data_IF_451340350179
#
_entry.id   IF_451340350179
#
_cell.length_a   1.000
_cell.length_b   1.000
_cell.length_c   1.000
_cell.angle_alpha   90.00
_cell.angle_beta   90.00
_cell.angle_gamma   90.00
#
_symmetry.space_group_name_H-M   'P 1'
#
loop_
_entity.id
_entity.type
_entity.pdbx_description
1 polymer ?
#
# COMPACT_ATOMS: atom_id res chain seq x y z
N UNK A 1 -6.62 -20.35 6.53
CA UNK A 1 -5.30 -19.87 5.77
C UNK A 1 -5.57 -18.03 5.97
N UNK A 2 -7.09 -17.74 6.42
CA UNK A 2 -7.14 -16.11 7.05
C UNK A 2 -6.38 -15.85 8.02
N UNK A 3 -6.14 -16.69 8.97
CA UNK A 3 -5.54 -17.13 10.74
C UNK A 3 -3.94 -16.55 10.12
N UNK A 4 -3.64 -16.54 9.45
CA UNK A 4 -1.97 -16.16 8.65
C UNK A 4 -1.90 -14.94 8.42
N UNK A 5 -3.00 -14.38 7.50
CA UNK A 5 -2.58 -12.99 7.22
C UNK A 5 -3.45 -12.04 8.16
N UNK A 6 -4.11 -12.41 8.70
CA UNK A 6 -4.40 -11.85 10.16
C UNK A 6 -3.08 -11.69 11.31
N UNK A 7 -2.93 -12.35 11.32
CA UNK A 7 -1.42 -12.35 12.84
C UNK A 7 -0.45 -11.50 11.88
N UNK A 8 0.03 -11.66 10.60
CA UNK A 8 0.49 -11.00 9.45
C UNK A 8 -0.03 -9.10 9.74
N UNK A 9 -1.46 -9.14 9.59
CA UNK A 9 -1.79 -7.88 9.86
C UNK A 9 -1.53 -7.16 11.12
N UNK A 10 -1.97 -7.59 11.94
CA UNK A 10 -1.64 -7.48 13.25
C UNK A 10 -0.57 -7.23 13.74
N UNK A 11 0.59 -8.26 13.34
CA UNK A 11 1.83 -7.63 14.01
C UNK A 11 2.51 -6.03 12.87
N UNK A 12 1.91 -5.51 11.77
CA UNK A 12 2.14 -4.32 11.62
C UNK A 12 1.44 -3.40 12.20
N UNK A 13 -0.26 -3.65 12.61
CA UNK A 13 -0.86 -2.44 13.80
C UNK A 13 0.18 -2.48 15.03
N UNK A 14 0.89 -3.19 15.29
CA UNK A 14 1.25 -3.22 16.94
C UNK A 14 2.82 -2.56 16.48
N UNK A 15 2.74 -1.93 15.55
CA UNK A 15 4.53 -1.78 15.58
C UNK A 15 5.70 -2.51 15.96
N UNK A 16 5.44 -3.50 16.10
CA UNK A 16 6.89 -4.24 16.27
C UNK A 16 7.40 -4.35 14.99
N UNK A 17 9.02 -4.69 15.14
CA UNK A 17 10.26 -4.17 14.57
C UNK A 17 9.96 -5.82 13.95
N UNK A 18 9.39 -6.11 12.52
CA UNK A 18 10.02 -7.16 11.27
C UNK A 18 10.65 -6.25 10.29
N UNK A 19 11.38 -7.08 10.22
CA UNK A 19 12.73 -7.25 9.34
C UNK A 19 11.88 -7.07 7.95
N UNK A 20 12.22 -6.14 6.95
CA UNK A 20 11.98 -6.28 5.53
C UNK A 20 11.98 -6.98 4.91
N UNK A 21 13.28 -8.15 5.41
CA UNK A 21 13.04 -9.42 4.75
C UNK A 21 12.31 -10.57 4.92
N UNK A 22 11.84 -10.50 6.31
CA UNK A 22 10.88 -11.38 6.57
C UNK A 22 9.26 -10.88 6.11
N UNK A 23 8.77 -9.66 6.14
CA UNK A 23 8.01 -9.08 5.31
C UNK A 23 8.06 -9.57 3.99
N UNK A 24 8.63 -9.25 3.39
CA UNK A 24 8.11 -9.63 1.82
C UNK A 24 8.52 -10.92 1.73
N UNK A 25 9.25 -12.08 2.12
CA UNK A 25 8.88 -13.37 2.14
C UNK A 25 7.21 -14.40 3.05
N UNK A 26 6.89 -13.08 4.02
CA UNK A 26 5.43 -13.70 4.16
C UNK A 26 4.71 -13.13 3.43
N UNK A 27 5.00 -11.78 2.84
CA UNK A 27 3.90 -10.74 1.73
C UNK A 27 4.30 -12.19 0.32
N UNK A 28 4.99 -12.31 0.07
CA UNK A 28 5.28 -13.25 -1.42
C UNK A 28 4.18 -14.51 -0.78
N UNK A 29 4.62 -15.14 0.10
CA UNK A 29 3.43 -16.24 -0.03
C UNK A 29 2.12 -15.95 -0.04
N UNK A 30 1.39 -15.00 0.63
CA UNK A 30 0.16 -14.02 0.62
C UNK A 30 -0.08 -14.30 -1.11
N UNK A 31 0.12 -13.17 -1.62
CA UNK A 31 0.12 -13.21 -2.62
C UNK A 31 0.34 -14.07 -3.79
N UNK A 32 0.99 -15.21 -3.77
CA UNK A 32 1.16 -16.31 -4.42
C UNK A 32 0.19 -17.02 -4.42
N UNK A 33 -0.70 -17.36 -3.10
CA UNK A 33 -1.92 -17.71 -2.56
C UNK A 33 -3.14 -17.25 -3.38
N UNK A 34 -3.08 -15.96 -3.76
CA UNK A 34 -4.49 -15.22 -4.45
C UNK A 34 -3.92 -15.02 -5.71
N UNK A 35 -2.82 -15.09 -6.38
CA UNK A 35 -2.54 -15.49 -7.68
C UNK A 35 -2.75 -16.90 -8.15
N UNK A 36 -2.43 -17.77 -7.32
CA UNK A 36 -3.27 -19.15 -7.90
C UNK A 36 -4.32 -19.46 -7.64
N UNK A 37 -5.53 -18.78 -6.56
CA UNK A 37 -6.47 -18.61 -6.64
C UNK A 37 -7.35 -17.97 -7.96
N UNK A 38 -6.79 -16.88 -8.48
CA UNK A 38 -7.33 -15.66 -9.47
C UNK A 38 -7.38 -17.11 -10.65
N UNK A 39 -5.82 -17.75 -10.76
CA UNK A 39 -5.08 -18.81 -12.21
C UNK A 39 -6.24 -19.94 -11.71
N UNK A 40 -6.87 -20.40 -10.93
CA UNK A 40 -7.63 -21.50 -10.71
C UNK A 40 -6.82 -22.84 -10.47
N UNK A 41 -5.56 -22.31 -10.02
CA UNK A 41 -4.12 -23.50 -9.65
C UNK A 41 -4.78 -24.04 -8.51
N UNK A 42 -4.96 -25.07 -8.10
CA UNK A 42 -4.34 -26.08 -7.20
C UNK A 42 -3.18 -25.02 -6.30
N UNK A 43 -3.66 -24.88 -5.13
CA UNK A 43 -2.42 -24.63 -3.61
C UNK A 43 -1.17 -25.10 -3.91
N UNK A 44 -1.49 -26.72 -3.69
CA UNK A 44 -0.63 -27.64 -3.72
C UNK A 44 0.39 -27.16 -4.47
N UNK A 45 0.67 -27.04 -5.70
CA UNK A 45 1.02 -27.27 -7.06
C UNK A 45 2.40 -26.03 -6.89
N UNK A 46 3.64 -26.43 -6.89
CA UNK A 46 4.86 -25.50 -6.86
C UNK A 46 5.08 -24.31 -7.72
N UNK A 47 4.56 -23.53 -7.88
CA UNK A 47 4.64 -21.99 -8.85
C UNK A 47 5.33 -21.02 -8.14
N UNK A 48 6.59 -20.52 -9.00
CA UNK A 48 7.13 -19.23 -8.51
C UNK A 48 6.52 -18.24 -8.30
N UNK A 49 6.78 -16.76 -7.35
CA UNK A 49 5.53 -15.70 -7.79
C UNK A 49 6.13 -15.49 -9.42
N UNK A 50 7.01 -15.43 -10.13
CA UNK A 50 7.40 -14.77 -11.19
C UNK A 50 6.41 -15.33 -12.29
N UNK A 51 6.61 -16.74 -12.29
CA UNK A 51 5.83 -17.54 -13.08
C UNK A 51 4.04 -17.08 -13.34
N UNK A 52 3.49 -17.38 -12.12
CA UNK A 52 1.98 -16.82 -11.48
C UNK A 52 1.75 -15.08 -12.26
N UNK A 53 2.77 -14.11 -12.02
CA UNK A 53 2.43 -12.72 -12.36
C UNK A 53 2.56 -12.95 -13.91
N UNK A 54 3.35 -13.54 -14.68
CA UNK A 54 3.55 -13.86 -16.09
C UNK A 54 2.19 -14.59 -16.78
N UNK A 55 1.88 -15.60 -15.96
CA UNK A 55 0.13 -16.59 -16.51
C UNK A 55 -1.00 -15.46 -16.52
N UNK A 56 -1.24 -14.33 -14.89
CA UNK A 56 -1.93 -13.67 -14.86
C UNK A 56 -2.10 -12.84 -15.88
N UNK A 57 -1.25 -12.26 -16.13
CA UNK A 57 -0.54 -10.95 -16.84
C UNK A 57 -1.15 -11.06 -18.46
N UNK A 58 -1.92 -12.44 -18.60
CA UNK A 58 -2.15 -13.23 -20.31
C UNK A 58 -3.68 -13.33 -19.98
N UNK A 59 -3.88 -12.72 -19.00
CA UNK A 59 -5.76 -12.95 -18.74
C UNK A 59 -6.64 -11.94 -19.21
N UNK A 60 -5.48 -11.03 -19.67
CA UNK A 60 -6.81 -9.45 -19.64
C UNK A 60 -7.82 -9.25 -19.25
N UNK A 61 -7.89 -9.54 -17.46
CA UNK A 61 -8.59 -8.98 -16.63
C UNK A 61 -9.44 -7.56 -16.42
N UNK A 62 -10.37 -6.81 -16.98
CA UNK A 62 -10.91 -5.63 -17.21
C UNK A 62 -10.46 -4.91 -15.70
N UNK A 63 -10.11 -5.17 -14.88
CA UNK A 63 -9.83 -4.48 -13.45
C UNK A 63 -8.43 -4.86 -13.34
N UNK A 64 -7.64 -4.91 -14.15
CA UNK A 64 -6.22 -4.95 -13.92
C UNK A 64 -5.46 -4.58 -15.35
N UNK A 65 -4.40 -3.65 -15.27
CA UNK A 65 -3.73 -2.82 -16.28
C UNK A 65 -2.46 -3.43 -16.31
N UNK A 66 -1.45 -3.33 -17.78
CA UNK A 66 0.38 -3.37 -17.32
C UNK A 66 1.28 -2.38 -15.97
N UNK A 67 0.68 -1.46 -15.32
CA UNK A 67 0.76 -1.32 -14.36
C UNK A 67 0.88 -1.79 -13.30
N UNK A 68 -0.52 -2.26 -12.82
CA UNK A 68 -0.71 -3.38 -11.60
C UNK A 68 0.34 -4.71 -11.70
N UNK A 69 0.51 -5.36 -13.08
CA UNK A 69 1.25 -6.06 -13.15
C UNK A 69 3.14 -5.72 -13.16
N UNK A 70 3.05 -4.99 -13.40
CA UNK A 70 4.68 -4.46 -13.28
C UNK A 70 4.87 -3.59 -11.98
N UNK A 71 4.05 -3.42 -11.12
CA UNK A 71 4.19 -3.42 -9.40
C UNK A 71 4.39 -4.98 -8.99
N UNK A 72 3.64 -5.78 -9.27
CA UNK A 72 3.93 -7.13 -8.90
C UNK A 72 5.41 -7.56 -9.00
N UNK A 73 5.77 -7.70 -10.36
CA UNK A 73 7.01 -7.86 -10.70
C UNK A 73 8.32 -7.04 -10.43
N UNK A 74 7.94 -5.84 -9.74
CA UNK A 74 8.84 -4.59 -9.18
C UNK A 74 9.17 -5.25 -7.48
N UNK A 75 8.18 -5.80 -7.12
CA UNK A 75 7.70 -6.41 -5.63
C UNK A 75 8.70 -7.60 -5.89
N UNK A 76 8.58 -8.80 -6.69
CA UNK A 76 8.99 -9.86 -7.32
C UNK A 76 10.82 -9.53 -7.08
N UNK A 77 11.26 -8.21 -7.46
CA UNK A 77 12.54 -8.26 -7.45
C UNK A 77 13.25 -7.76 -6.41
N UNK A 78 12.36 -7.08 -5.20
CA UNK A 78 12.80 -6.98 -3.96
C UNK A 78 13.43 -8.38 -3.40
N UNK A 79 12.79 -9.32 -3.05
CA UNK A 79 13.03 -10.72 -2.91
C UNK A 79 13.78 -11.55 -3.14
N UNK A 80 14.78 -11.33 -4.73
CA UNK A 80 15.79 -11.82 -5.19
C UNK A 80 16.88 -10.94 -5.15
N UNK A 81 17.34 -9.43 -4.60
CA UNK A 81 18.13 -8.78 -4.75
C UNK A 81 17.88 -7.88 -3.64
N UNK A 82 18.58 -8.23 -2.91
CA UNK A 82 18.27 -6.67 -1.75
C UNK A 82 19.96 -6.11 -1.87
N UNK A 83 19.98 -5.56 -3.13
CA UNK A 83 21.35 -4.77 -2.94
C UNK A 83 21.76 -3.29 -2.22
N UNK A 84 22.70 -3.47 -1.50
CA UNK A 84 23.55 -2.83 -0.24
C UNK A 84 23.56 -1.06 -0.64
N UNK A 85 22.99 -0.54 -1.53
CA UNK A 85 23.52 0.75 -2.15
C UNK A 85 21.86 1.65 -2.95
N UNK A 86 21.45 2.36 -1.60
CA UNK A 86 20.73 3.31 -1.32
C UNK A 86 19.97 3.27 -2.68
N UNK A 87 19.04 2.49 -3.59
CA UNK A 87 17.61 2.57 -3.85
C UNK A 87 16.72 1.24 -3.70
N UNK A 88 15.63 2.00 -2.97
CA UNK A 88 14.72 1.22 -2.18
C UNK A 88 14.29 0.43 -2.96
N UNK A 89 14.36 -0.78 -3.95
CA UNK A 89 13.48 -1.62 -4.87
C UNK A 89 12.26 -1.73 -5.10
N UNK A 90 11.59 -1.32 -4.07
CA UNK A 90 10.49 -1.72 -3.49
C UNK A 90 9.13 -0.11 -3.18
N UNK A 91 10.38 0.69 -3.28
CA UNK A 91 9.66 1.91 -3.46
C UNK A 91 9.07 1.84 -5.00
N UNK A 92 9.65 1.71 -5.81
CA UNK A 92 8.86 1.61 -7.32
C UNK A 92 7.67 0.68 -7.00
N UNK A 93 7.87 -0.35 -6.24
CA UNK A 93 6.47 -1.06 -6.35
C UNK A 93 5.24 -0.32 -5.27
N UNK A 94 5.77 0.07 -4.62
CA UNK A 94 4.78 1.46 -3.74
C UNK A 94 4.38 2.47 -4.76
N UNK A 95 4.98 3.14 -5.54
CA UNK A 95 4.64 4.70 -5.68
C UNK A 95 3.83 3.93 -7.37
N UNK A 96 4.13 2.68 -7.61
CA UNK A 96 2.91 2.35 -8.74
C UNK A 96 1.74 2.20 -8.32
N UNK A 97 1.28 1.07 -7.34
CA UNK A 97 -0.15 1.25 -6.32
C UNK A 97 -0.34 2.35 -5.85
N UNK A 98 0.60 3.43 -5.23
CA UNK A 98 -0.22 5.01 -4.97
C UNK A 98 -0.80 5.38 -6.04
N UNK A 99 0.12 5.51 -7.40
CA UNK A 99 -0.17 5.87 -8.27
C UNK A 99 -1.91 5.42 -9.13
N UNK A 100 -1.83 4.05 -8.85
CA UNK A 100 -3.54 3.18 -9.84
C UNK A 100 -4.36 3.98 -8.69
N UNK A 101 -4.21 4.23 -7.40
CA UNK A 101 -5.44 4.73 -6.66
C UNK A 101 -5.54 5.65 -6.15
N UNK A 102 -4.31 6.87 -7.25
CA UNK A 102 -5.04 8.22 -7.50
C UNK A 102 -4.40 8.67 -6.09
N UNK A 103 -3.27 8.60 -5.40
CA UNK A 103 -2.86 9.20 -4.10
C UNK A 103 -1.67 9.23 -4.02
N UNK A 104 -1.27 10.61 -3.11
CA UNK A 104 0.47 10.09 -3.24
C UNK A 104 0.58 9.67 -1.46
N UNK A 105 1.33 8.85 -1.13
CA UNK A 105 1.03 8.23 0.46
C UNK A 105 1.97 9.17 0.99
N UNK A 106 2.47 10.50 0.53
CA UNK A 106 2.97 11.33 1.41
C UNK A 106 2.11 12.15 1.91
N UNK A 107 0.57 12.19 1.18
CA UNK A 107 -0.24 12.72 1.82
C UNK A 107 -1.00 12.09 2.88
N UNK A 108 -1.36 10.65 2.94
CA UNK A 108 -1.55 9.81 3.95
C UNK A 108 -0.94 9.79 5.38
N UNK A 109 0.47 9.29 5.41
CA UNK A 109 0.94 9.32 6.39
C UNK A 109 1.96 10.44 6.90
N UNK A 110 1.54 11.36 8.04
CA UNK A 110 2.07 12.57 8.89
C UNK A 110 3.07 12.10 9.27
N UNK A 111 4.29 10.61 9.02
CA UNK A 111 5.40 10.06 10.08
C UNK A 111 6.42 11.22 10.04
N UNK A 112 6.52 11.64 11.02
CA UNK A 112 8.12 12.90 11.55
C UNK A 112 8.88 11.85 10.82
N UNK A 113 9.31 10.72 11.05
CA UNK A 113 10.44 10.09 10.61
C UNK A 113 10.62 9.26 9.51
N UNK A 114 11.26 9.43 8.25
CA UNK A 114 10.73 8.99 6.74
C UNK A 114 10.88 8.02 6.74
N UNK A 115 11.80 6.72 7.48
CA UNK A 115 11.53 5.19 7.70
C UNK A 115 10.55 5.00 7.75
N UNK A 116 9.72 5.26 8.89
CA UNK A 116 8.24 4.81 9.64
C UNK A 116 7.61 4.98 8.61
N UNK A 117 7.21 6.33 7.60
CA UNK A 117 6.31 6.65 6.60
C UNK A 117 6.68 6.26 5.24
N UNK A 118 7.63 5.70 5.26
CA UNK A 118 7.88 4.34 4.01
C UNK A 118 8.00 2.77 4.69
N UNK A 119 8.04 2.75 5.23
CA UNK A 119 7.10 1.39 5.98
C UNK A 119 5.95 0.73 5.97
N UNK A 120 5.23 2.48 6.31
CA UNK A 120 3.65 2.40 6.59
C UNK A 120 3.17 2.71 5.17
N UNK A 121 3.95 3.25 3.62
CA UNK A 121 3.47 3.40 2.59
C UNK A 121 3.58 1.83 1.94
N UNK A 122 4.63 1.21 2.25
CA UNK A 122 4.93 -0.20 1.90
C UNK A 122 4.04 -1.48 1.92
N UNK A 123 3.32 -1.09 3.17
CA UNK A 123 2.15 -1.95 4.39
C UNK A 123 1.10 -1.83 3.72
N UNK A 124 0.80 -0.47 3.71
CA UNK A 124 -0.91 0.42 3.04
C UNK A 124 -0.64 -0.72 1.20
N UNK A 125 0.10 -0.35 0.69
CA UNK A 125 0.32 -0.45 -1.04
C UNK A 125 0.00 -2.15 -1.21
N UNK A 126 0.93 -2.98 0.04
CA UNK A 126 1.01 -4.47 0.00
C UNK A 126 -0.88 -4.67 0.32
N UNK A 127 -1.31 -4.06 1.22
CA UNK A 127 -2.93 -4.25 1.48
C UNK A 127 -3.58 -4.59 0.52
N UNK A 128 -3.59 -2.72 -0.43
CA UNK A 128 -4.43 -2.69 -1.40
C UNK A 128 -4.07 -3.67 -2.93
N UNK A 129 -2.68 -4.04 -2.60
CA UNK A 129 -2.57 -4.97 -3.91
C UNK A 129 -3.10 -6.80 -3.32
N UNK A 130 -3.00 -6.64 -1.82
CA UNK A 130 -3.94 -8.40 -1.54
C UNK A 130 -5.23 -8.05 -1.98
N UNK A 131 -6.22 -7.26 -1.30
CA UNK A 131 -7.09 -7.04 -1.67
C UNK A 131 -7.63 -7.20 -2.97
N UNK A 132 -6.92 -6.41 -4.07
CA UNK A 132 -7.50 -6.05 -5.28
C UNK A 132 -7.16 -7.51 -6.38
N UNK A 133 -6.23 -8.61 -5.77
CA UNK A 133 -6.08 -9.76 -6.30
C UNK A 133 -7.21 -10.51 -5.97
N UNK A 134 -7.61 -10.42 -4.56
CA UNK A 134 -8.27 -11.16 -3.86
C UNK A 134 -9.62 -10.71 -4.56
N UNK A 135 -10.48 -9.82 -4.88
CA UNK A 135 -11.28 -9.40 -5.42
C UNK A 135 -11.56 -10.11 -7.02
N UNK A 136 -10.38 -9.93 -8.17
CA UNK A 136 -10.33 -10.52 -8.83
C UNK A 136 -10.16 -11.77 -9.10
N UNK A 137 -9.72 -12.62 -7.93
CA UNK A 137 -10.11 -13.95 -7.88
C UNK A 137 -11.36 -14.50 -7.69
N UNK A 138 -12.80 -13.33 -7.53
CA UNK A 138 -13.78 -13.84 -7.24
C UNK A 138 -14.18 -13.73 -5.93
N UNK A 139 -13.59 -13.28 -4.88
CA UNK A 139 -13.70 -12.82 -3.63
C UNK A 139 -14.02 -11.34 -3.76
N UNK A 140 -15.58 -11.50 -3.48
CA UNK A 140 -16.85 -10.25 -3.13
C UNK A 140 -17.25 -10.02 -1.45
N UNK A 141 -15.92 -10.45 -0.95
CA UNK A 141 -16.37 -9.89 1.26
C UNK A 141 -15.80 -8.67 1.04
N UNK A 142 -16.46 -8.03 2.27
CA UNK A 142 -16.02 -6.54 2.60
C UNK A 142 -14.95 -6.39 3.71
N UNK A 143 -13.98 -7.77 3.63
CA UNK A 143 -12.91 -7.62 3.84
C UNK A 143 -11.96 -6.81 3.98
N UNK A 144 -11.63 -4.97 3.99
CA UNK A 144 -10.79 -4.30 3.70
C UNK A 144 -9.36 -3.79 4.56
N UNK A 145 -8.65 -4.81 5.16
CA UNK A 145 -7.56 -4.39 6.14
C UNK A 145 -7.03 -2.95 5.43
N UNK A 146 -7.23 -2.68 4.39
CA UNK A 146 -6.38 -1.01 4.36
C UNK A 146 -7.64 -0.34 4.66
N UNK A 147 -8.86 -0.60 4.47
CA UNK A 147 -9.94 0.71 5.65
C UNK A 147 -9.44 0.99 6.45
N UNK A 148 -9.45 -0.54 7.33
CA UNK A 148 -8.70 -0.07 9.30
C UNK A 148 -7.74 0.12 9.29
N UNK A 149 -7.02 0.41 8.06
CA UNK A 149 -5.18 1.40 8.48
C UNK A 149 -5.80 2.22 8.20
N UNK A 150 -6.27 2.99 7.29
CA UNK A 150 -7.03 4.11 6.97
C UNK A 150 -7.52 5.34 8.02
N UNK A 151 -8.74 4.03 9.33
CA UNK A 151 -9.68 4.71 9.98
C UNK A 151 -8.37 5.03 11.05
N UNK A 152 -7.35 4.14 11.16
CA UNK A 152 -6.37 4.82 12.17
C UNK A 152 -5.49 5.81 11.94
N UNK A 153 -5.40 5.96 10.96
CA UNK A 153 -4.73 7.41 10.52
C UNK A 153 -5.87 8.94 10.47
N UNK A 154 -6.93 8.34 10.28
CA UNK A 154 -7.73 9.73 9.95
C UNK A 154 -8.22 9.94 11.82
N UNK A 155 -8.11 8.88 12.48
CA UNK A 155 -8.31 8.91 13.59
C UNK A 155 -7.60 9.62 14.88
N UNK A 156 -6.35 9.51 14.16
CA UNK A 156 -5.01 9.94 14.74
C UNK A 156 -5.07 11.84 14.72
N UNK A 157 -5.85 11.75 13.83
CA UNK A 157 -6.07 13.54 13.37
C UNK A 157 -7.08 14.11 14.02
N UNK A 158 -8.29 13.46 14.49
CA UNK A 158 -9.10 13.90 15.21
C UNK A 158 -9.25 14.34 16.32
N UNK A 159 -7.64 14.79 16.75
CA UNK A 159 -7.71 15.80 18.55
C UNK A 159 -6.68 16.48 18.22
N UNK A 160 -7.47 17.72 16.96
CA UNK A 160 -7.11 19.47 16.97
C UNK A 160 -8.31 19.93 15.53
N UNK A 161 -9.24 19.99 16.37
CA UNK A 161 -10.03 20.51 15.26
C UNK A 161 -9.84 21.87 15.32
N UNK A 162 -9.31 22.64 14.94
CA UNK A 162 -9.39 24.38 14.30
C UNK A 162 -9.92 24.87 14.86
N UNK A 163 -10.49 25.69 16.37
CA UNK A 163 -11.03 26.51 16.79
C UNK A 163 -10.59 27.58 15.59
N UNK A 164 -11.33 27.89 14.93
CA UNK A 164 -11.30 29.10 13.91
C UNK A 164 -11.70 30.12 14.87
N UNK A 165 -11.02 30.71 15.58
CA UNK A 165 -11.10 32.22 16.38
C UNK A 165 -11.04 33.12 15.03
N UNK A 166 -12.38 33.67 14.54
CA UNK A 166 -12.83 34.59 13.74
C UNK A 166 -12.30 36.13 14.34
N UNK A 167 -10.78 36.33 14.38
CA UNK A 167 -10.58 37.31 14.16
C UNK A 167 -10.60 38.27 13.23
N UNK A 168 -11.85 38.67 12.56
CA UNK A 168 -12.50 39.91 11.81
C UNK A 168 -12.05 40.69 12.10
N UNK A 169 -10.82 41.85 11.59
CA UNK A 169 -10.57 42.86 11.65
C UNK A 169 -9.90 43.04 10.57
N UNK A 170 -9.96 43.63 9.50
CA UNK A 170 -9.22 44.37 8.46
C UNK A 170 -8.87 45.68 8.71
N UNK A 171 -7.26 46.10 8.14
CA UNK A 171 -6.75 46.91 7.65
C UNK A 171 -6.01 46.92 6.39
N UNK A 172 -6.38 47.19 5.70
CA UNK A 172 -6.33 47.73 4.05
C UNK A 172 -5.96 48.70 4.08
N UNK A 173 -4.74 49.32 3.73
CA UNK A 173 -3.70 50.30 3.57
C UNK A 173 -4.68 51.27 2.42
N UNK A 174 -5.21 52.72 3.11
CA UNK A 174 -5.27 53.72 1.92
C UNK A 174 -4.20 54.74 1.53
N UNK A 175 -3.62 54.56 0.93
CA UNK A 175 -2.94 55.66 -0.12
C UNK A 175 -4.11 56.26 -0.68
N UNK A 176 -4.06 57.82 0.11
CA UNK A 176 -4.37 58.75 -1.23
C UNK A 176 -3.79 59.97 -0.56
N UNK A 177 -3.55 60.70 -2.32
CA UNK A 177 -2.55 61.83 -2.50
C UNK A 177 -2.91 63.42 -2.11
N UNK A 178 -2.41 64.23 -2.05
CA UNK A 178 -2.49 65.61 -2.76
C UNK A 178 -2.68 66.18 -1.10
N UNK A 179 -2.19 67.62 -0.62
CA UNK A 179 -1.38 68.55 -1.37
C UNK A 179 -0.03 69.05 -0.05
#
# INVERSE_FOLDING_TARGET
MEANFEHFVKQFKSEQSVSLAAFFYQAELHLITQLKDYLKIQQSQDRSFFSLIEEAKKTNNVDTNKHFWNALLAFNKVTFNPSNKNALPWLRYVNIIESLQGYNGSQLFEAKNINAKRQHRLYFAYMLTWEHLRYIAGNDDDYSPSSEILGCYSEAHSEDDHEHSEACCNDSGCSTHKH
#
